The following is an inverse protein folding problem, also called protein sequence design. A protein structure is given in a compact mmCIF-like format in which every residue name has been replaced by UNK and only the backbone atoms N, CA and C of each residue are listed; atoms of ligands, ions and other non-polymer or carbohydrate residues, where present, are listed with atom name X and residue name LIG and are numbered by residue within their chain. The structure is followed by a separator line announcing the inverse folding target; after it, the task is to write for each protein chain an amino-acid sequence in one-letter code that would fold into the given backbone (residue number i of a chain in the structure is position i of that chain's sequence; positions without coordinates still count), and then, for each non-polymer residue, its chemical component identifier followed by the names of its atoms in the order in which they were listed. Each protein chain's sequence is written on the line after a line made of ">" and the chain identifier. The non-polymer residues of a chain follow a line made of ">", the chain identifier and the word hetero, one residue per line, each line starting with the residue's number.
data_IF_289599099332
#
_entry.id   IF_289599099332
#
_cell.length_a   1.000
_cell.length_b   1.000
_cell.length_c   1.000
_cell.angle_alpha   90.00
_cell.angle_beta   90.00
_cell.angle_gamma   90.00
#
_symmetry.space_group_name_H-M   'P 1'
#
loop_
_entity.id
_entity.type
_entity.pdbx_description
1 polymer ?
#
# COMPACT_ATOMS: atom_id res chain seq x y z
N UNK A 1 6.40 -12.26 -8.54
CA UNK A 1 5.88 -11.42 -7.31
C UNK A 1 6.30 -10.36 -7.06
N UNK A 2 5.57 -9.42 -6.34
CA UNK A 2 5.92 -8.12 -6.18
C UNK A 2 4.79 -8.22 -4.21
N UNK A 3 5.73 -7.56 -4.17
CA UNK A 3 5.41 -7.33 -2.35
C UNK A 3 5.35 -5.64 -2.26
N UNK A 4 3.92 -5.29 -1.67
CA UNK A 4 3.89 -3.81 -1.41
C UNK A 4 3.08 -3.94 -0.29
N UNK A 5 3.14 -2.63 0.55
CA UNK A 5 2.50 -2.29 1.70
C UNK A 5 1.09 -2.23 1.43
N UNK A 6 -0.02 -2.30 1.16
CA UNK A 6 -1.57 -2.13 1.42
C UNK A 6 -1.86 -0.86 1.64
N UNK A 7 -1.11 0.03 2.63
CA UNK A 7 -1.61 0.98 3.32
C UNK A 7 -0.89 2.54 2.54
N UNK A 8 0.20 1.82 1.96
CA UNK A 8 1.22 2.61 0.83
C UNK A 8 0.51 3.34 -0.51
N UNK A 9 0.90 4.48 -0.90
CA UNK A 9 0.49 5.32 -2.03
C UNK A 9 0.70 4.08 -3.28
N UNK A 10 1.95 3.26 -3.29
CA UNK A 10 1.69 2.30 -4.24
C UNK A 10 0.67 1.03 -4.20
N UNK A 11 0.01 0.77 -3.05
CA UNK A 11 -0.46 0.01 -2.42
C UNK A 11 -2.45 0.06 -3.12
N UNK A 12 -2.60 1.68 -2.51
CA UNK A 12 -3.13 1.97 -3.05
C UNK A 12 -3.62 2.15 -4.53
N UNK A 13 -2.96 2.71 -5.04
CA UNK A 13 -2.95 2.97 -6.48
C UNK A 13 -3.36 1.62 -7.10
N UNK A 14 -2.71 0.29 -6.76
CA UNK A 14 -2.68 -0.73 -7.04
C UNK A 14 -4.23 -1.74 -6.55
N UNK A 15 -4.43 -1.40 -5.67
CA UNK A 15 -6.14 -1.56 -5.50
C UNK A 15 -6.98 -1.15 -6.24
N UNK A 16 -6.76 0.56 -6.81
CA UNK A 16 -7.71 1.42 -7.66
C UNK A 16 -7.56 0.55 -9.05
N UNK A 17 -6.26 0.09 -9.43
CA UNK A 17 -5.89 -0.56 -11.15
C UNK A 17 -6.72 -1.99 -11.04
N UNK A 18 -6.95 -2.69 -9.86
CA UNK A 18 -7.47 -4.25 -9.75
C UNK A 18 -9.02 -3.40 -10.04
N UNK A 19 -9.37 -2.76 -9.55
CA UNK A 19 -11.03 -2.63 -9.25
C UNK A 19 -11.79 -1.94 -10.01
N UNK A 20 -10.70 -1.02 -10.62
CA UNK A 20 -10.99 0.18 -12.07
C UNK A 20 -10.21 0.02 -13.26
N UNK A 21 -10.40 -0.83 -13.84
CA UNK A 21 -9.27 -0.84 -15.15
C UNK A 21 -10.24 -0.25 -16.36
N UNK A 22 -10.04 0.03 -17.42
CA UNK A 22 -8.45 0.89 -16.94
C UNK A 22 -8.98 2.35 -16.94
N UNK A 23 -7.56 3.18 -16.08
CA UNK A 23 -8.00 4.50 -15.41
C UNK A 23 -6.74 5.34 -16.03
N UNK A 24 -7.30 6.59 -15.96
CA UNK A 24 -7.02 8.07 -16.20
C UNK A 24 -5.63 8.28 -15.15
N UNK A 25 -4.70 9.02 -15.19
CA UNK A 25 -3.73 9.93 -14.47
C UNK A 25 -4.77 10.56 -13.44
N UNK A 26 -5.31 11.19 -14.36
CA UNK A 26 -6.47 12.60 -13.69
C UNK A 26 -7.79 11.80 -12.37
N UNK A 27 -7.97 10.61 -13.04
CA UNK A 27 -9.04 9.93 -11.92
C UNK A 27 -8.22 9.41 -10.74
N UNK A 28 -7.20 8.47 -11.46
CA UNK A 28 -6.60 8.61 -10.22
C UNK A 28 -6.37 8.95 -8.91
N UNK A 29 -5.87 10.59 -9.29
CA UNK A 29 -5.58 11.77 -8.69
C UNK A 29 -6.83 11.86 -7.65
N UNK A 30 -8.20 12.00 -8.20
CA UNK A 30 -8.76 12.25 -7.65
C UNK A 30 -9.42 11.29 -6.43
N UNK A 31 -9.13 9.91 -7.12
CA UNK A 31 -9.76 8.84 -6.10
C UNK A 31 -8.56 8.66 -4.94
N UNK A 32 -7.30 8.79 -4.99
CA UNK A 32 -5.98 8.90 -4.20
C UNK A 32 -6.52 9.67 -2.81
N UNK A 33 -7.08 11.07 -2.96
CA UNK A 33 -7.04 12.46 -2.24
C UNK A 33 -4.81 12.74 -2.21
N UNK A 34 -4.75 12.48 -2.49
CA UNK A 34 -2.86 12.66 -2.13
C UNK A 34 -2.12 13.62 -3.42
N UNK A 35 -1.32 14.29 -3.03
CA UNK A 35 -0.43 15.09 -3.62
C UNK A 35 -0.18 14.77 -4.93
N UNK A 36 -0.17 15.18 -6.18
CA UNK A 36 0.32 15.09 -7.17
C UNK A 36 1.42 14.25 -7.57
N UNK A 37 2.42 15.23 -6.81
CA UNK A 37 3.70 14.94 -6.50
C UNK A 37 4.27 13.45 -6.04
N UNK A 38 3.55 12.70 -4.81
CA UNK A 38 3.59 11.69 -4.45
C UNK A 38 2.79 10.65 -4.85
N UNK A 39 1.86 11.10 -5.69
CA UNK A 39 1.25 10.02 -7.10
C UNK A 39 1.93 9.63 -7.81
N UNK A 40 2.70 10.73 -9.08
CA UNK A 40 3.59 11.02 -9.39
C UNK A 40 4.78 10.02 -9.18
N UNK A 41 5.65 9.55 -8.24
CA UNK A 41 6.64 9.40 -7.37
C UNK A 41 6.22 8.14 -7.67
N UNK A 42 5.10 7.71 -7.06
CA UNK A 42 4.53 6.63 -6.95
C UNK A 42 4.32 5.75 -8.14
N UNK A 43 3.98 6.24 -9.52
CA UNK A 43 4.06 5.95 -10.50
C UNK A 43 5.07 5.29 -11.47
N UNK A 44 6.23 6.08 -11.26
CA UNK A 44 7.34 6.25 -11.69
C UNK A 44 8.28 5.02 -11.14
N UNK A 45 8.28 4.77 -9.82
CA UNK A 45 8.36 3.59 -8.66
C UNK A 45 7.69 2.45 -9.50
N UNK A 46 6.37 2.29 -9.49
CA UNK A 46 5.83 0.98 -9.88
C UNK A 46 6.02 0.71 -11.84
N UNK A 47 6.07 2.09 -12.16
CA UNK A 47 6.77 1.45 -13.50
C UNK A 47 8.02 1.15 -14.02
N UNK A 48 9.02 1.85 -13.23
CA UNK A 48 10.52 0.94 -12.96
C UNK A 48 10.40 -0.31 -12.62
N UNK A 49 9.50 -0.88 -11.88
CA UNK A 49 9.72 -2.13 -11.28
C UNK A 49 8.72 -2.98 -12.17
N UNK A 50 7.89 -2.53 -13.29
CA UNK A 50 7.59 -3.14 -14.16
C UNK A 50 6.27 -3.81 -13.45
N UNK A 51 6.20 -2.96 -12.79
CA UNK A 51 4.57 -3.37 -12.80
C UNK A 51 3.33 -2.68 -13.54
N UNK A 52 3.35 -1.35 -13.53
CA UNK A 52 2.57 -0.43 -14.39
C UNK A 52 2.73 0.09 -15.74
N UNK A 53 2.25 -0.13 -17.01
CA UNK A 53 2.35 0.61 -17.87
C UNK A 53 1.73 2.10 -18.24
N UNK A 54 2.46 3.02 -18.66
CA UNK A 54 1.54 4.04 -19.04
C UNK A 54 1.25 4.39 -20.18
N UNK A 55 0.50 4.14 -21.04
CA UNK A 55 -0.13 4.71 -22.49
C UNK A 55 -0.68 5.50 -23.13
N UNK A 56 -0.28 5.99 -23.89
CA UNK A 56 -1.18 7.23 -24.47
C UNK A 56 -0.44 8.61 -24.56
N UNK A 57 -0.80 9.66 -25.29
CA UNK A 57 -0.54 10.81 -25.30
C UNK A 57 -0.99 12.19 -25.15
N UNK A 58 -0.19 12.93 -24.46
CA UNK A 58 -0.87 14.78 -23.91
C UNK A 58 -1.70 14.24 -22.74
N UNK A 59 -2.70 14.51 -22.56
CA UNK A 59 -3.70 14.51 -21.40
C UNK A 59 -4.56 13.12 -21.62
N UNK A 60 -4.31 12.45 -21.83
CA UNK A 60 -4.82 10.59 -21.56
C UNK A 60 -4.03 9.96 -21.79
N UNK A 61 -3.25 9.89 -20.79
CA UNK A 61 -2.01 8.97 -20.55
C UNK A 61 -3.09 7.79 -18.83
N UNK A 62 -3.98 6.68 -20.07
CA UNK A 62 -3.97 5.38 -19.44
C UNK A 62 -2.74 4.88 -18.41
N UNK A 63 -3.17 4.16 -17.40
CA UNK A 63 -2.64 3.42 -16.17
C UNK A 63 -2.94 1.49 -16.21
N UNK A 64 -1.81 1.25 -17.15
CA UNK A 64 -2.25 -0.44 -17.33
C UNK A 64 -1.77 -1.05 -16.30
N UNK A 65 -1.86 -1.95 -16.09
CA UNK A 65 -1.29 -3.46 -14.94
C UNK A 65 -0.91 -4.00 -16.32
N UNK A 66 0.76 -4.38 -15.75
CA UNK A 66 1.43 -5.17 -16.57
C UNK A 66 1.97 -6.49 -15.86
N UNK A 67 1.38 -6.69 -14.15
CA UNK A 67 1.76 -7.97 -13.88
C UNK A 67 0.29 -7.89 -12.87
N UNK A 68 -0.05 -8.98 -12.95
CA UNK A 68 -1.06 -9.55 -11.69
C UNK A 68 -0.76 -9.87 -10.62
N UNK A 69 0.74 -10.00 -10.49
CA UNK A 69 1.42 -11.26 -9.23
C UNK A 69 1.77 -10.46 -8.42
N UNK A 70 1.18 -9.43 -7.28
CA UNK A 70 0.85 -8.74 -6.47
C UNK A 70 0.30 -9.56 -4.65
N UNK A 71 1.10 -9.69 -4.05
CA UNK A 71 0.91 -9.79 -2.66
C UNK A 71 0.57 -8.24 -1.97
N UNK A 72 -0.32 -8.16 -1.32
CA UNK A 72 -0.48 -6.88 -0.40
C UNK A 72 -0.07 -7.47 1.17
N UNK A 73 0.84 -6.52 1.57
CA UNK A 73 0.86 -7.04 3.33
C UNK A 73 0.55 -5.69 3.88
N UNK A 74 -0.44 -5.70 5.24
CA UNK A 74 -0.77 -4.86 6.04
C UNK A 74 0.67 -4.64 6.70
N UNK A 75 0.83 -3.46 7.30
CA UNK A 75 1.29 -3.43 8.07
C UNK A 75 0.49 -3.05 9.07
N UNK A 76 0.10 -4.46 10.17
CA UNK A 76 -0.54 -4.11 11.49
C UNK A 76 0.24 -3.83 12.44
N UNK A 77 0.49 -2.71 13.13
CA UNK A 77 1.15 -2.84 14.32
C UNK A 77 0.52 -4.07 15.22
N UNK A 78 0.78 -5.04 15.05
CA UNK A 78 0.97 -5.69 16.44
C UNK A 78 1.13 -4.77 17.38
N UNK A 79 0.21 -4.20 18.47
CA UNK A 79 0.49 -3.47 19.13
C UNK A 79 1.48 -4.67 20.82
N UNK A 80 2.80 -4.29 20.76
CA UNK A 80 2.98 -5.01 22.13
C UNK A 80 2.42 -5.32 23.07
N UNK A 81 1.57 -6.51 23.11
CA UNK A 81 1.04 -6.64 24.17
C UNK A 81 2.34 -6.50 25.26
N UNK A 82 1.75 -5.22 26.28
CA UNK A 82 2.85 -5.28 27.58
C UNK A 82 2.67 -6.40 28.23
N UNK A 83 4.13 -6.96 28.52
CA UNK A 83 4.45 -8.23 29.01
C UNK A 83 3.77 -8.00 30.77
N UNK A 84 2.64 -8.72 30.98
CA UNK A 84 1.56 -8.43 31.71
C UNK A 84 2.80 -9.26 32.91
N UNK A 85 3.92 -8.51 34.05
CA UNK A 85 4.74 -8.37 35.11
C UNK A 85 3.28 -9.42 35.87
N UNK A 86 3.78 -10.57 36.38
CA UNK A 86 3.00 -11.59 36.97
C UNK A 86 2.71 -10.19 38.79
N UNK A 87 1.85 -10.40 38.80
CA UNK A 87 1.89 -9.55 40.35
C UNK A 87 2.62 -10.57 40.86
N UNK A 88 3.79 -10.11 41.65
CA UNK A 88 4.70 -10.65 43.07
C UNK A 88 3.38 -10.59 44.14
N UNK A 89 3.28 -11.78 44.65
CA UNK A 89 2.13 -11.87 45.83
C UNK A 89 3.32 -12.20 46.66
N UNK A 90 2.92 -11.28 47.47
CA UNK A 90 4.26 -11.39 48.99
C UNK A 90 3.20 -12.39 50.20
N UNK A 91 2.68 -13.08 49.73
CA UNK A 91 1.88 -13.81 50.47
C UNK A 91 1.83 -15.68 50.58
N UNK A 92 3.74 -15.84 50.85
CA UNK A 92 3.98 -16.68 51.25
C UNK A 92 5.80 -16.73 51.96
N UNK A 93 5.46 -16.51 52.98
CA UNK A 93 6.54 -16.70 53.68
C UNK A 93 6.37 -17.27 55.05
N UNK A 94 6.54 -19.00 55.44
CA UNK A 94 6.34 -19.52 55.88
C UNK A 94 6.10 -19.39 57.70
N UNK A 95 5.26 -19.74 58.00
CA UNK A 95 5.53 -21.45 57.88
C UNK A 95 6.51 -20.94 59.67
#
# INVERSE_FOLDING_TARGET
>A
MIEVDEDSIEGRILRILLEAYPITKRELQKELKAPPKKVEMALISLQRRGVLGIEGTGDTRFITLVRADILFHSRKRRKAEKPILPKSDPGNMFG
#
